data_IF_294071480804
#
_entry.id   IF_294071480804
#
_cell.length_a   1.000
_cell.length_b   1.000
_cell.length_c   1.000
_cell.angle_alpha   90.00
_cell.angle_beta   90.00
_cell.angle_gamma   90.00
#
_symmetry.space_group_name_H-M   'P 1'
#
loop_
_entity.id
_entity.type
_entity.pdbx_description
1 polymer ?
#
# COMPACT_ATOMS: atom_id res chain seq x y z
N UNK A 1 -8.56 4.60 20.16
CA UNK A 1 -7.51 4.05 19.28
C UNK A 1 -6.88 4.94 18.88
N UNK A 2 -5.36 5.29 18.68
CA UNK A 2 -4.64 6.02 17.95
C UNK A 2 -4.24 5.23 16.89
N UNK A 3 -4.23 5.45 15.57
CA UNK A 3 -4.19 4.81 14.36
C UNK A 3 -3.19 5.69 13.56
N UNK A 4 -1.89 4.97 12.91
CA UNK A 4 -1.45 5.41 12.08
C UNK A 4 -1.65 5.01 10.58
N UNK A 5 -1.96 5.53 9.58
CA UNK A 5 -2.05 5.25 8.38
C UNK A 5 -0.54 4.86 7.41
N UNK A 6 0.08 4.44 6.86
CA UNK A 6 1.17 4.95 5.68
C UNK A 6 0.85 4.92 4.99
N UNK A 7 0.64 5.78 3.71
CA UNK A 7 0.30 5.94 2.16
C UNK A 7 1.57 6.26 1.28
N UNK A 8 1.42 5.41 0.17
CA UNK A 8 2.41 5.82 -0.99
C UNK A 8 1.17 6.24 -2.16
N UNK A 9 1.76 7.64 -2.72
CA UNK A 9 2.14 8.05 -3.95
C UNK A 9 2.26 7.00 -5.29
N UNK A 10 1.38 6.47 -6.22
CA UNK A 10 1.97 6.05 -7.21
C UNK A 10 1.05 5.69 -8.84
N UNK A 11 1.57 5.57 -9.61
CA UNK A 11 0.82 5.90 -10.87
C UNK A 11 -0.58 5.04 -10.63
N UNK A 12 -1.24 5.40 -12.05
CA UNK A 12 -2.46 4.89 -12.06
C UNK A 12 -2.05 3.67 -12.36
N UNK A 13 -3.21 2.37 -12.28
CA UNK A 13 -2.80 1.03 -12.84
C UNK A 13 -3.28 1.03 -13.91
N UNK A 14 -3.74 2.23 -14.59
CA UNK A 14 -4.12 1.93 -16.07
C UNK A 14 -3.31 2.59 -16.78
N UNK A 15 -2.05 3.45 -16.32
CA UNK A 15 -1.13 4.11 -17.07
C UNK A 15 0.05 3.05 -17.59
N UNK A 16 0.20 4.04 -18.89
CA UNK A 16 1.26 2.98 -19.93
C UNK A 16 2.59 3.54 -19.66
N UNK A 17 3.31 3.01 -18.73
CA UNK A 17 4.55 3.13 -18.08
C UNK A 17 5.86 2.88 -19.31
N UNK A 18 6.89 4.30 -19.42
CA UNK A 18 7.60 3.78 -20.11
C UNK A 18 9.21 4.41 -19.11
N UNK A 19 10.23 3.95 -19.69
CA UNK A 19 11.53 4.60 -18.77
C UNK A 19 11.86 5.73 -19.14
N UNK A 20 12.12 6.44 -17.92
CA UNK A 20 12.77 8.29 -18.45
C UNK A 20 13.92 7.94 -19.59
N UNK A 21 14.28 9.32 -19.79
CA UNK A 21 15.29 9.74 -20.39
C UNK A 21 16.50 9.08 -19.81
N UNK A 22 16.55 8.83 -18.41
CA UNK A 22 17.68 8.34 -17.95
C UNK A 22 18.10 6.95 -17.70
N UNK A 23 16.72 6.70 -17.79
CA UNK A 23 16.71 4.65 -18.02
C UNK A 23 16.62 4.36 -16.22
N UNK A 24 16.81 5.58 -15.30
CA UNK A 24 16.91 4.78 -13.91
C UNK A 24 15.51 5.01 -13.63
N UNK A 25 14.68 6.20 -13.61
CA UNK A 25 13.17 6.44 -13.38
C UNK A 25 12.33 6.13 -14.39
N UNK A 26 10.85 6.05 -14.32
CA UNK A 26 9.97 6.37 -15.12
C UNK A 26 9.69 7.77 -15.55
N UNK A 27 9.58 7.83 -17.19
CA UNK A 27 9.13 9.25 -17.88
C UNK A 27 7.36 9.98 -16.81
N UNK A 28 7.17 10.77 -16.23
CA UNK A 28 6.36 10.88 -15.50
C UNK A 28 5.45 11.77 -16.36
N UNK A 29 5.89 12.46 -17.38
CA UNK A 29 5.11 13.24 -17.84
C UNK A 29 3.56 12.85 -18.58
N UNK A 30 2.50 13.55 -18.24
CA UNK A 30 1.16 13.20 -18.55
C UNK A 30 0.43 12.12 -17.84
N UNK A 31 1.36 11.40 -16.57
CA UNK A 31 1.00 10.27 -15.43
C UNK A 31 0.25 11.20 -14.66
N UNK A 32 -1.16 10.20 -14.30
CA UNK A 32 -2.08 10.43 -13.02
C UNK A 32 -1.67 9.63 -12.32
N UNK A 33 -1.34 9.93 -10.90
CA UNK A 33 -0.81 9.32 -10.12
C UNK A 33 -1.86 9.30 -8.96
N UNK A 34 -2.20 8.43 -8.00
CA UNK A 34 -3.30 8.02 -7.27
C UNK A 34 -3.08 7.26 -5.77
N UNK A 35 -3.75 7.56 -4.85
CA UNK A 35 -3.35 6.52 -3.38
C UNK A 35 -3.24 5.26 -4.10
N UNK A 36 -2.25 4.87 -3.95
CA UNK A 36 -2.15 3.43 -3.74
C UNK A 36 -3.29 2.43 -3.16
N UNK A 37 -3.85 1.86 -4.31
CA UNK A 37 -5.32 1.00 -4.05
C UNK A 37 -5.59 0.14 -3.21
N UNK A 38 -3.96 -0.57 -2.31
CA UNK A 38 -4.20 -1.21 -1.20
C UNK A 38 -3.90 -0.37 0.18
N UNK A 39 -3.28 1.19 -0.26
CA UNK A 39 -3.75 1.41 1.08
C UNK A 39 -4.99 2.36 1.35
N UNK A 40 -6.18 2.64 0.62
CA UNK A 40 -7.47 2.69 0.47
C UNK A 40 -7.96 1.95 1.53
N UNK A 41 -7.34 0.31 1.39
CA UNK A 41 -8.47 -0.55 2.47
C UNK A 41 -7.76 -0.49 4.01
N UNK A 42 -6.90 0.48 4.15
CA UNK A 42 -5.62 0.85 5.38
C UNK A 42 -6.36 1.89 6.10
N UNK A 43 -6.88 2.85 4.80
CA UNK A 43 -7.72 4.25 5.51
C UNK A 43 -8.65 3.76 5.72
N UNK A 44 -9.31 2.80 5.14
CA UNK A 44 -11.29 2.23 5.16
C UNK A 44 -10.68 1.67 6.86
N UNK A 45 -10.10 0.71 7.04
CA UNK A 45 -9.84 0.16 8.22
C UNK A 45 -9.57 1.14 9.67
N UNK A 46 -8.88 1.88 9.44
CA UNK A 46 -8.57 3.21 10.59
C UNK A 46 -9.52 3.63 10.77
N UNK A 47 -10.24 4.23 10.05
CA UNK A 47 -11.72 4.90 10.09
C UNK A 47 -12.76 3.76 10.94
N UNK A 48 -13.08 3.15 10.24
CA UNK A 48 -14.08 2.22 10.66
C UNK A 48 -13.80 1.27 12.30
N UNK A 49 -12.17 1.41 12.55
CA UNK A 49 -11.71 1.39 13.74
C UNK A 49 -11.89 2.54 14.78
N UNK A 50 -12.00 3.57 14.56
CA UNK A 50 -12.47 4.80 14.97
C UNK A 50 -13.64 5.06 15.22
N UNK A 51 -14.84 4.76 14.77
CA UNK A 51 -16.05 4.78 14.68
C UNK A 51 -16.60 3.87 15.24
N UNK A 52 -16.31 2.48 15.36
CA UNK A 52 -16.61 1.37 16.37
C UNK A 52 -16.34 2.03 17.56
N UNK A 53 -15.00 2.47 17.74
CA UNK A 53 -14.56 2.65 19.07
C UNK A 53 -15.28 3.76 19.71
N UNK A 54 -16.03 4.73 18.95
CA UNK A 54 -16.73 6.03 19.56
C UNK A 54 -15.29 7.08 19.72
N UNK A 55 -14.30 6.92 19.65
CA UNK A 55 -13.30 7.68 20.37
C UNK A 55 -11.87 7.45 19.43
N UNK A 56 -11.29 8.40 19.17
CA UNK A 56 -9.98 8.17 18.70
C UNK A 56 -9.11 8.80 17.55
N UNK A 57 -8.01 9.00 17.24
CA UNK A 57 -7.54 9.73 16.19
C UNK A 57 -6.65 9.18 15.39
N UNK A 58 -6.97 9.21 14.23
CA UNK A 58 -6.14 8.77 13.10
C UNK A 58 -5.12 9.69 11.96
N UNK A 59 -4.15 9.57 11.92
CA UNK A 59 -2.58 9.75 11.35
C UNK A 59 -2.34 9.24 9.97
N UNK A 60 -2.39 10.22 8.54
CA UNK A 60 -1.66 9.75 7.49
C UNK A 60 -0.08 9.94 7.61
N UNK A 61 0.29 9.00 7.10
CA UNK A 61 2.08 9.55 7.18
C UNK A 61 2.15 9.18 5.43
N UNK A 62 3.37 9.87 4.99
CA UNK A 62 3.54 9.55 3.71
C UNK A 62 5.32 10.27 3.35
N UNK A 63 6.13 9.44 2.86
CA UNK A 63 7.50 10.02 2.77
C UNK A 63 7.41 10.01 0.95
N UNK A 64 7.79 11.12 0.72
CA UNK A 64 8.71 11.65 -0.69
C UNK A 64 8.54 13.32 -0.98
N UNK A 65 8.06 13.64 -1.83
CA UNK A 65 8.25 14.72 -2.74
C UNK A 65 7.15 15.46 -2.22
N UNK A 66 7.06 16.26 -2.67
CA UNK A 66 5.98 17.35 -2.26
C UNK A 66 4.92 17.32 -2.82
N UNK A 67 4.53 16.75 -3.96
CA UNK A 67 3.42 16.01 -4.70
C UNK A 67 2.59 14.97 -3.89
N UNK A 68 3.49 14.65 -3.40
CA UNK A 68 2.50 13.23 -1.94
C UNK A 68 1.49 13.89 -1.58
N UNK A 69 1.19 15.24 -0.84
CA UNK A 69 0.30 16.04 -0.01
C UNK A 69 -0.56 15.89 -0.87
N UNK A 70 -0.96 15.72 -2.27
CA UNK A 70 -2.05 15.31 -2.79
C UNK A 70 -2.64 14.35 -2.42
N UNK A 71 -2.20 13.10 -2.46
CA UNK A 71 -2.38 12.02 -2.15
C UNK A 71 -3.04 11.91 -0.13
N UNK A 72 -2.42 12.79 0.15
CA UNK A 72 -2.37 12.88 1.98
C UNK A 72 -4.20 13.65 2.03
N UNK A 73 -3.92 14.51 0.89
CA UNK A 73 -5.19 15.30 0.97
C UNK A 73 -6.81 14.44 0.43
N UNK A 74 -6.42 13.21 -0.48
CA UNK A 74 -7.81 12.48 -0.77
C UNK A 74 -7.59 11.58 0.14
N UNK A 75 -6.84 10.84 1.51
CA UNK A 75 -7.36 10.43 2.86
C UNK A 75 -8.03 11.43 4.04
N UNK A 76 -6.92 12.28 3.40
CA UNK A 76 -8.02 13.65 4.64
C UNK A 76 -9.48 13.56 3.96
N UNK A 77 -9.87 13.72 3.06
CA UNK A 77 -10.97 13.84 2.11
C UNK A 77 -12.06 12.71 2.75
N UNK A 78 -11.24 11.36 2.57
CA UNK A 78 -12.25 10.16 2.92
C UNK A 78 -12.58 10.20 4.56
N UNK A 79 -11.65 11.05 5.00
CA UNK A 79 -12.02 11.35 6.59
C UNK A 79 -11.04 11.46 7.72
N UNK A 80 -9.44 10.83 7.08
CA UNK A 80 -8.48 11.15 8.36
C UNK A 80 -8.05 12.40 9.06
N UNK A 81 -8.16 12.41 10.15
CA UNK A 81 -8.30 13.71 10.67
C UNK A 81 -6.92 14.32 10.53
N UNK A 82 -5.49 14.15 10.59
CA UNK A 82 -5.22 14.96 10.01
C UNK A 82 -3.36 14.01 9.44
N UNK A 83 -2.88 14.59 8.96
CA UNK A 83 -1.43 14.22 7.89
C UNK A 83 -0.31 14.70 8.37
N UNK A 84 0.96 13.91 7.83
CA UNK A 84 2.22 13.89 7.90
C UNK A 84 3.32 13.87 6.79
N UNK A 85 3.51 14.73 6.09
CA UNK A 85 4.43 14.29 4.66
C UNK A 85 5.64 14.58 5.68
N UNK A 86 6.54 13.41 5.19
CA UNK A 86 7.53 13.16 5.38
C UNK A 86 8.45 13.75 3.94
N UNK A 87 9.26 14.83 3.76
CA UNK A 87 9.38 15.08 2.46
C UNK A 87 10.94 14.70 2.28
N UNK A 88 11.12 14.48 1.00
CA UNK A 88 12.69 13.97 0.69
C UNK A 88 12.50 14.55 -0.91
N UNK A 89 13.52 14.53 -1.38
CA UNK A 89 14.11 15.46 -2.57
C UNK A 89 14.38 13.61 -3.29
N UNK A 90 13.69 12.97 -4.10
CA UNK A 90 13.88 12.08 -4.54
C UNK A 90 13.12 10.63 -4.09
N UNK A 91 13.34 9.32 -4.85
CA UNK A 91 13.08 8.28 -4.62
C UNK A 91 13.76 7.02 -3.54
N UNK A 92 13.43 7.27 -2.58
CA UNK A 92 14.31 6.48 -1.37
C UNK A 92 13.92 5.39 -1.73
N UNK A 93 14.75 4.13 -1.22
CA UNK A 93 14.46 2.64 -0.93
C UNK A 93 13.33 2.74 -0.15
N UNK A 94 13.15 0.93 -0.03
CA UNK A 94 12.19 0.61 0.80
C UNK A 94 12.60 1.07 2.01
N UNK A 95 14.29 0.64 2.78
CA UNK A 95 14.08 0.44 3.65
C UNK A 95 14.77 2.12 4.24
N UNK A 96 15.19 3.15 3.35
CA UNK A 96 15.31 4.34 3.64
C UNK A 96 13.65 4.92 4.23
N UNK A 97 13.05 4.63 3.40
CA UNK A 97 11.36 4.61 3.54
C UNK A 97 10.84 4.17 5.55
N UNK A 98 10.97 2.84 5.43
CA UNK A 98 10.76 2.37 6.73
C UNK A 98 11.80 3.11 7.92
N UNK A 99 12.38 3.31 7.90
CA UNK A 99 13.35 4.44 8.83
C UNK A 99 12.69 5.64 8.79
N UNK A 100 12.21 6.57 7.54
CA UNK A 100 11.80 7.65 8.11
C UNK A 100 10.50 7.24 8.62
N UNK A 101 9.66 6.68 8.14
CA UNK A 101 8.87 6.43 9.01
C UNK A 101 8.68 5.82 10.42
N UNK A 102 9.39 4.98 10.97
CA UNK A 102 9.78 4.63 11.88
C UNK A 102 9.63 5.35 12.73
N UNK A 103 11.09 6.75 12.41
CA UNK A 103 12.00 7.73 12.90
C UNK A 103 10.72 8.66 13.81
N UNK A 104 9.76 8.68 12.76
CA UNK A 104 7.97 9.66 13.36
C UNK A 104 7.29 8.85 14.12
N UNK A 105 7.48 7.41 13.81
CA UNK A 105 6.11 6.65 14.26
C UNK A 105 6.46 6.30 15.51
N UNK A 106 7.92 6.19 15.98
CA UNK A 106 8.20 5.60 17.68
C UNK A 106 7.72 6.43 18.52
N UNK A 107 7.63 8.08 18.41
CA UNK A 107 7.31 8.87 19.64
C UNK A 107 5.63 9.16 19.38
N UNK A 108 5.07 8.78 18.58
CA UNK A 108 3.35 9.14 18.38
C UNK A 108 2.53 8.42 19.14
N UNK A 109 3.05 7.46 19.77
CA UNK A 109 2.06 6.64 20.25
C UNK A 109 0.60 5.94 20.21
N UNK A 110 1.26 5.16 18.78
CA UNK A 110 -0.05 4.29 18.17
C UNK A 110 -0.04 3.38 18.47
N UNK A 111 -1.51 2.87 18.94
CA UNK A 111 -2.07 1.46 18.96
C UNK A 111 -1.98 0.26 17.66
N UNK A 112 -2.37 0.97 16.78
CA UNK A 112 -2.61 0.12 15.49
C UNK A 112 -1.23 1.36 14.00
N UNK A 113 -0.85 0.59 13.68
CA UNK A 113 0.29 1.21 12.30
C UNK A 113 -0.50 0.09 11.02
N UNK A 114 -0.74 0.83 10.27
CA UNK A 114 -1.98 -0.03 9.02
C UNK A 114 -0.97 0.94 7.73
N UNK A 115 -0.68 -0.21 6.69
CA UNK A 115 -0.68 0.01 5.95
C UNK A 115 -1.02 -1.35 4.54
N UNK A 116 -0.91 -0.26 3.02
CA UNK A 116 -1.53 -1.63 2.25
C UNK A 116 -0.68 -2.46 2.36
N UNK A 117 -1.15 -3.64 1.70
CA UNK A 117 -0.51 -4.98 1.78
C UNK A 117 0.79 -4.93 0.71
N UNK A 118 0.64 -4.38 -0.05
CA UNK A 118 1.79 -3.89 -1.38
C UNK A 118 1.90 -2.31 -1.59
N UNK A 119 2.21 -1.84 -2.81
CA UNK A 119 2.32 -0.57 -3.72
C UNK A 119 2.49 -1.10 -4.74
N UNK A 120 1.56 -0.68 -5.85
CA UNK A 120 1.21 -1.39 -7.38
C UNK A 120 2.46 -1.03 -8.42
N UNK A 121 3.13 -0.04 -7.74
CA UNK A 121 4.09 0.29 -8.57
C UNK A 121 5.48 -0.76 -8.44
N UNK A 122 5.98 -1.49 -7.57
CA UNK A 122 6.82 -2.04 -7.10
C UNK A 122 6.58 -3.31 -6.61
N UNK A 123 5.53 -3.71 -6.13
CA UNK A 123 5.04 -4.99 -5.63
C UNK A 123 5.60 -5.58 -4.49
N UNK A 124 6.98 -5.06 -3.72
CA UNK A 124 7.81 -5.13 -3.03
C UNK A 124 7.34 -6.10 -1.43
N UNK A 125 6.12 -5.22 -0.74
CA UNK A 125 5.44 -5.49 0.32
C UNK A 125 6.49 -5.53 1.62
N UNK A 126 7.54 -4.60 1.41
CA UNK A 126 8.60 -4.79 2.04
C UNK A 126 8.44 -3.34 3.65
N UNK A 127 7.94 -2.73 2.96
CA UNK A 127 7.99 -1.52 4.27
C UNK A 127 7.47 -1.64 4.92
N UNK A 128 6.04 -2.12 5.50
CA UNK A 128 5.75 -2.64 6.75
C UNK A 128 6.10 -3.13 7.61
N UNK A 129 6.81 -4.42 7.52
CA UNK A 129 7.39 -5.26 8.05
C UNK A 129 8.59 -5.09 8.58
N UNK A 130 9.28 -4.28 7.92
CA UNK A 130 10.31 -3.25 8.05
C UNK A 130 10.16 -2.24 9.21
N UNK A 131 9.02 -1.46 8.80
CA UNK A 131 8.52 -0.50 10.71
C UNK A 131 8.28 -1.12 11.59
N UNK A 132 7.71 -2.32 11.70
CA UNK A 132 7.32 -3.26 12.50
C UNK A 132 8.78 -3.19 12.95
N UNK A 133 9.52 -4.32 12.58
CA UNK A 133 11.07 -4.69 13.13
C UNK A 133 11.65 -3.79 13.72
N UNK A 134 11.62 -2.63 13.01
CA UNK A 134 12.42 -1.19 13.20
C UNK A 134 12.17 -0.64 14.91
N UNK A 135 10.30 -0.85 14.81
CA UNK A 135 9.45 -0.62 16.09
C UNK A 135 9.61 -1.27 17.33
N UNK A 136 10.38 -2.65 17.07
CA UNK A 136 9.95 -3.49 18.17
C UNK A 136 8.59 -4.28 17.83
N UNK A 137 8.19 -4.15 16.86
CA UNK A 137 6.14 -4.60 17.33
C UNK A 137 5.67 -5.93 16.32
N UNK A 138 4.98 -6.30 16.77
CA UNK A 138 4.51 -7.16 16.30
C UNK A 138 3.78 -6.98 14.95
N UNK A 139 3.81 -7.57 14.02
CA UNK A 139 3.48 -7.70 12.43
C UNK A 139 2.75 -8.98 11.93
N UNK A 140 1.33 -8.69 11.31
CA UNK A 140 0.60 -9.21 10.69
C UNK A 140 -0.08 -9.06 9.15
N UNK A 141 1.11 -10.02 8.15
CA UNK A 141 0.90 -9.31 6.42
C UNK A 141 -0.38 -9.53 5.97
N UNK A 142 -1.15 -8.89 5.10
CA UNK A 142 -2.06 -9.35 3.94
C UNK A 142 -3.16 -9.94 4.79
N UNK A 143 -3.66 -9.30 5.66
CA UNK A 143 -4.94 -8.86 6.69
C UNK A 143 -6.00 -8.97 5.86
N UNK A 144 -6.79 -9.90 5.59
CA UNK A 144 -8.34 -9.79 5.01
C UNK A 144 -9.40 -9.99 6.15
N UNK A 145 -9.38 -10.08 7.32
CA UNK A 145 -10.09 -9.84 8.26
C UNK A 145 -9.75 -9.48 9.48
N UNK A 146 -9.97 -8.94 9.86
CA UNK A 146 -9.52 -7.96 11.65
C UNK A 146 -10.25 -8.08 12.79
N UNK A 147 -10.17 -8.56 13.65
CA UNK A 147 -10.59 -8.25 15.10
C UNK A 147 -9.99 -7.35 16.11
N UNK A 148 -10.29 -6.68 17.09
CA UNK A 148 -9.46 -5.83 18.07
C UNK A 148 -10.44 -6.07 19.17
N UNK A 149 -10.24 -6.88 20.32
CA UNK A 149 -10.63 -6.93 21.08
C UNK A 149 -9.73 -7.42 22.67
N UNK A 150 -10.13 -6.10 23.75
CA UNK A 150 -9.05 -6.46 25.35
C UNK A 150 -7.82 -5.95 24.96
N UNK A 151 -7.54 -5.26 24.08
CA UNK A 151 -5.86 -5.26 23.63
C UNK A 151 -5.10 -5.54 22.76
N UNK A 152 -6.17 -7.16 22.45
CA UNK A 152 -5.43 -8.05 21.36
C UNK A 152 -5.94 -8.16 19.92
N UNK A 153 -5.48 -8.18 18.81
CA UNK A 153 -6.21 -8.37 17.50
C UNK A 153 -5.88 -9.73 16.92
N UNK A 154 -7.08 -10.10 16.58
CA UNK A 154 -7.03 -11.53 16.41
C UNK A 154 -7.11 -11.23 14.21
N UNK A 155 -6.62 -11.62 13.36
CA UNK A 155 -6.49 -11.24 12.03
C UNK A 155 -6.28 -12.91 11.26
N UNK A 156 -7.08 -12.38 9.83
CA UNK A 156 -7.13 -13.86 9.35
C UNK A 156 -6.34 -13.11 8.09
N UNK A 157 -5.59 -13.83 7.65
CA UNK A 157 -4.45 -13.30 6.27
C UNK A 157 -4.21 -14.95 5.54
N UNK A 158 -4.60 -14.52 4.30
CA UNK A 158 -4.55 -15.70 2.79
C UNK A 158 -3.23 -16.28 2.70
N UNK A 159 -3.15 -17.53 2.31
CA UNK A 159 -1.82 -17.86 2.62
C UNK A 159 -2.40 -18.70 1.11
N UNK A 160 -1.16 -19.52 0.76
CA UNK A 160 -1.45 -20.23 -0.92
C UNK A 160 -2.00 -21.93 -0.08
N UNK A 161 -3.37 -22.26 -0.63
CA UNK A 161 -4.03 -23.26 -0.25
C UNK A 161 -5.05 -22.63 0.95
N UNK A 162 -5.33 -21.95 1.80
CA UNK A 162 -5.92 -21.34 3.20
C UNK A 162 -6.09 -20.50 3.80
N UNK A 163 -6.37 -19.80 4.77
CA UNK A 163 -6.34 -18.93 5.58
C UNK A 163 -5.71 -19.12 7.05
N UNK A 164 -4.88 -18.62 7.56
CA UNK A 164 -3.90 -18.34 8.54
C UNK A 164 -4.63 -17.47 9.92
N UNK A 165 -5.07 -17.93 10.73
CA UNK A 165 -5.25 -17.26 11.93
C UNK A 165 -4.37 -16.70 12.84
N UNK A 166 -3.79 -15.41 13.20
CA UNK A 166 -2.78 -14.64 13.83
C UNK A 166 -3.05 -14.07 14.81
N UNK A 167 -2.62 -14.39 15.46
CA UNK A 167 -2.81 -13.38 17.43
C UNK A 167 -2.05 -12.14 17.85
N UNK A 168 -2.36 -11.42 17.87
CA UNK A 168 -0.83 -10.65 18.70
C UNK A 168 -1.73 -9.11 19.53
N UNK A 169 -0.93 -8.83 20.41
CA UNK A 169 -0.99 -7.44 21.37
C UNK A 169 -0.92 -6.33 20.65
N UNK A 170 -1.32 -5.70 21.07
CA UNK A 170 -1.39 -4.12 20.59
C UNK A 170 -0.59 -3.55 21.19
N UNK A 171 0.71 -2.22 21.07
CA UNK A 171 0.81 -2.18 19.30
C UNK A 171 0.72 -3.22 18.79
N UNK A 172 0.45 -2.81 17.48
CA UNK A 172 0.44 -4.05 16.36
C UNK A 172 0.66 -3.42 14.98
N UNK A 173 1.80 -3.91 13.93
CA UNK A 173 1.68 -3.15 12.42
C UNK A 173 1.05 -4.24 11.91
N UNK A 174 0.15 -3.90 11.26
CA UNK A 174 -0.75 -4.88 9.75
C UNK A 174 -0.63 -4.31 8.75
N UNK A 175 -0.91 -5.11 7.96
CA UNK A 175 -0.86 -4.84 6.12
C UNK A 175 -2.05 -5.37 5.64
N UNK A 176 -2.69 -4.54 5.31
CA UNK A 176 -4.04 -4.70 4.83
C UNK A 176 -4.57 -4.85 3.13
N UNK A 177 -5.02 -6.42 3.35
CA UNK A 177 -5.70 -6.78 1.54
C UNK A 177 -6.71 -6.51 1.39
N UNK A 178 -6.83 -6.75 -0.01
CA UNK A 178 -8.45 -6.49 -0.60
C UNK A 178 -9.63 -7.97 0.37
N UNK A 179 -10.37 -7.28 0.44
CA UNK A 179 -10.94 -8.16 1.25
C UNK A 179 -11.72 -7.97 2.55
N UNK A 180 -10.73 -6.75 3.20
CA UNK A 180 -10.76 -6.90 4.58
C UNK A 180 -12.25 -5.72 5.08
N UNK A 181 -12.05 -4.98 4.35
CA UNK A 181 -13.75 -3.80 3.83
C UNK A 181 -13.47 -3.47 2.54
N UNK A 182 -14.73 -2.70 2.45
CA UNK A 182 -14.95 -1.80 1.10
C UNK A 182 -14.59 -0.60 1.36
N UNK A 183 -13.41 0.23 0.30
CA UNK A 183 -13.00 1.96 1.21
C UNK A 183 -14.39 2.85 0.49
N UNK A 184 -14.48 3.48 1.56
CA UNK A 184 -15.29 4.83 1.33
C UNK A 184 -14.48 6.00 -0.11
N UNK A 185 -15.49 6.02 -0.86
CA UNK A 185 -15.15 6.99 -1.74
C UNK A 185 -15.10 8.48 -1.04
N UNK A 186 -14.65 9.48 -1.05
CA UNK A 186 -14.52 11.11 -0.64
C UNK A 186 -15.98 11.40 -1.38
N UNK A 187 -16.92 12.13 -0.37
CA UNK A 187 -17.41 13.30 -0.31
C UNK A 187 -17.14 14.61 -0.79
N UNK A 188 -18.09 15.14 -1.57
CA UNK A 188 -17.67 16.07 -2.10
C UNK A 188 -17.18 17.14 -0.57
N UNK A 189 -18.36 16.79 0.68
CA UNK A 189 -18.32 17.80 2.23
C UNK A 189 -16.63 17.17 2.32
N UNK A 190 -16.36 16.38 2.51
CA UNK A 190 -15.06 15.49 2.85
C UNK A 190 -14.19 16.43 2.04
N UNK A 191 -13.92 16.59 0.93
CA UNK A 191 -12.82 17.06 -0.58
C UNK A 191 -12.52 18.44 0.16
N UNK A 192 -14.05 19.44 0.82
CA UNK A 192 -13.78 20.75 0.80
C UNK A 192 -13.68 20.47 2.30
N UNK A 193 -13.51 20.02 2.91
CA UNK A 193 -13.07 19.92 4.66
C UNK A 193 -11.57 19.45 4.29
N UNK A 194 -11.05 18.83 3.64
CA UNK A 194 -9.62 18.01 3.49
C UNK A 194 -8.96 19.36 3.34
N UNK A 195 -8.98 20.46 2.88
CA UNK A 195 -8.19 22.11 2.61
C UNK A 195 -8.09 22.54 4.15
N UNK A 196 -8.96 22.33 4.77
CA UNK A 196 -8.66 22.99 6.42
C UNK A 196 -7.98 22.14 7.39
N UNK A 197 -8.31 20.67 6.62
CA UNK A 197 -7.16 19.97 7.62
C UNK A 197 -5.69 19.35 8.08
N UNK A 198 -5.15 19.66 9.36
CA UNK A 198 -3.93 19.41 9.51
C UNK A 198 -3.03 19.05 8.22
N UNK A 199 -1.86 19.39 7.86
CA UNK A 199 -0.95 18.32 7.00
C UNK A 199 0.13 19.39 6.95
N UNK A 200 0.96 18.41 8.07
CA UNK A 200 2.48 18.69 8.17
C UNK A 200 3.18 18.29 7.69
N UNK A 201 4.46 19.51 7.22
CA UNK A 201 5.48 19.06 5.99
C UNK A 201 6.41 19.05 7.04
N UNK A 202 7.33 17.49 7.07
CA UNK A 202 8.92 17.60 7.88
C UNK A 202 9.87 17.12 6.82
N UNK A 203 11.16 17.55 7.18
CA UNK A 203 12.27 17.22 6.69
C UNK A 203 12.97 15.90 6.82
N UNK A 204 12.31 14.60 5.56
CA UNK A 204 12.73 13.20 5.73
C UNK A 204 14.60 13.36 6.29
N UNK A 205 14.90 12.62 7.65
CA UNK A 205 16.52 12.10 7.78
C UNK A 205 16.40 10.90 7.36
N UNK A 206 16.84 10.70 6.06
CA UNK A 206 17.55 9.57 5.47
C UNK A 206 18.46 9.06 5.49
N UNK A 207 19.05 7.96 5.91
CA UNK A 207 20.26 7.28 6.14
C UNK A 207 20.73 7.09 4.80
N UNK A 208 22.43 6.38 4.41
CA UNK A 208 22.40 6.11 3.14
C UNK A 208 21.63 4.92 2.61
N UNK A 209 21.36 5.09 1.07
CA UNK A 209 20.28 4.31 0.46
C UNK A 209 21.39 3.02 0.23
N UNK A 210 20.60 1.53 0.30
CA UNK A 210 21.31 0.18 0.39
C UNK A 210 20.77 -0.37 -1.03
N UNK A 211 19.90 0.65 -2.31
CA UNK A 211 19.90 0.06 -3.25
C UNK A 211 20.20 0.77 -4.41
N UNK A 212 20.91 0.87 -5.57
CA UNK A 212 21.14 1.77 -6.88
C UNK A 212 20.30 0.83 -8.48
N UNK A 213 19.27 2.05 -8.62
CA UNK A 213 18.76 1.14 -10.32
C UNK A 213 19.45 1.74 -10.73
N UNK A 214 20.32 0.59 -11.51
CA UNK A 214 21.49 0.60 -12.73
C UNK A 214 20.33 0.74 -13.84
N UNK A 215 19.02 0.37 -14.02
CA UNK A 215 18.48 0.69 -15.56
C UNK A 215 17.05 0.51 -15.42
N UNK A 216 16.20 0.87 -16.12
CA UNK A 216 14.70 0.47 -16.42
C UNK A 216 14.09 -0.05 -17.66
N UNK A 217 14.25 -1.04 -17.91
CA UNK A 217 13.47 -2.03 -19.36
C UNK A 217 12.03 -2.33 -19.94
N UNK A 218 11.15 -1.87 -20.44
CA UNK A 218 10.39 -2.22 -20.60
C UNK A 218 10.25 -4.25 -20.85
N UNK A 219 9.57 -5.27 -20.30
CA UNK A 219 9.31 -6.44 -20.43
C UNK A 219 9.17 -6.68 -21.73
N UNK A 220 9.97 -7.27 -22.50
CA UNK A 220 9.55 -8.68 -24.15
C UNK A 220 8.27 -8.31 -24.14
N UNK A 221 7.99 -7.80 -25.11
CA UNK A 221 6.44 -8.48 -25.80
C UNK A 221 6.33 -9.76 -25.86
N UNK A 222 4.88 -9.60 -25.35
CA UNK A 222 4.00 -11.30 -25.27
C UNK A 222 3.98 -11.28 -27.09
N UNK A 223 4.28 -12.82 -27.69
CA UNK A 223 3.62 -13.26 -28.60
C UNK A 223 2.43 -13.20 -28.20
N UNK A 224 1.00 -13.07 -29.46
CA UNK A 224 0.12 -12.70 -29.69
C UNK A 224 0.03 -14.34 -29.19
N UNK A 225 -1.64 -14.38 -28.62
CA UNK A 225 -2.20 -15.99 -28.30
C UNK A 225 -2.57 -16.68 -29.79
N UNK A 226 -2.43 -18.04 -29.65
CA UNK A 226 -3.61 -18.89 -31.14
C UNK A 226 -4.56 -18.80 -30.36
N UNK A 227 -5.43 -18.89 -31.36
CA UNK A 227 -6.32 -19.45 -30.94
C UNK A 227 -6.41 -20.94 -31.03
N UNK A 228 -7.30 -21.89 -30.61
CA UNK A 228 -6.65 -23.03 -31.21
C UNK A 228 -7.97 -23.57 -31.63
N UNK A 229 -9.35 -23.05 -31.53
CA UNK A 229 -10.35 -23.26 -32.09
C UNK A 229 -11.42 -22.46 -31.27
N UNK A 230 -12.90 -23.02 -32.36
CA UNK A 230 -14.03 -22.20 -31.18
C UNK A 230 -15.50 -23.60 -31.38
N UNK A 231 -15.68 -23.50 -29.34
CA UNK A 231 -16.44 -24.05 -29.22
C UNK A 231 -16.22 -25.43 -28.58
N UNK A 232 -16.73 -26.34 -28.12
CA UNK A 232 -16.45 -26.93 -27.20
C UNK A 232 -15.83 -28.22 -28.04
N UNK A 233 -15.68 -28.53 -29.34
CA UNK A 233 -14.80 -29.56 -29.88
C UNK A 233 -13.57 -29.24 -30.11
N UNK A 234 -13.29 -27.74 -29.52
CA UNK A 234 -11.81 -27.33 -29.59
C UNK A 234 -11.16 -27.44 -28.18
N UNK A 235 -11.81 -28.01 -27.18
CA UNK A 235 -11.61 -28.58 -26.08
C UNK A 235 -10.46 -29.74 -25.76
N UNK A 236 -10.40 -30.81 -26.11
CA UNK A 236 -9.60 -31.73 -26.04
C UNK A 236 -8.29 -31.04 -26.82
N UNK A 237 -7.91 -30.79 -28.17
CA UNK A 237 -6.92 -29.98 -28.69
C UNK A 237 -6.00 -29.16 -27.70
N UNK A 238 -7.13 -28.57 -27.23
CA UNK A 238 -6.43 -27.33 -25.90
C UNK A 238 -5.86 -27.81 -25.37
N UNK A 239 -6.46 -28.89 -24.33
CA UNK A 239 -5.94 -29.71 -23.42
C UNK A 239 -4.96 -30.68 -23.70
N UNK A 240 -4.62 -31.38 -25.23
CA UNK A 240 -3.31 -32.03 -25.57
C UNK A 240 -2.21 -30.60 -25.50
N UNK A 241 -2.78 -29.22 -25.91
CA UNK A 241 -1.33 -28.17 -26.26
C UNK A 241 -1.19 -27.50 -25.27
N UNK A 242 -1.92 -27.57 -23.83
CA UNK A 242 -1.73 -27.55 -22.81
C UNK A 242 -0.40 -28.22 -21.09
N UNK A 243 -0.92 -29.45 -21.75
CA UNK A 243 0.14 -30.59 -21.59
C UNK A 243 1.24 -30.85 -22.18
N UNK A 244 1.39 -31.07 -23.74
CA UNK A 244 2.62 -31.21 -24.05
C UNK A 244 3.17 -30.00 -25.10
N UNK A 245 2.79 -29.01 -24.95
CA UNK A 245 3.35 -27.68 -25.43
C UNK A 245 3.92 -26.65 -24.52
N UNK A 246 2.57 -26.59 -23.25
CA UNK A 246 2.21 -25.55 -22.53
C UNK A 246 3.29 -26.05 -20.99
N UNK A 247 2.98 -27.33 -20.90
CA UNK A 247 3.23 -28.55 -20.04
C UNK A 247 3.00 -27.49 -18.40
N UNK A 248 1.30 -27.18 -18.55
CA UNK A 248 0.93 -26.64 -17.64
C UNK A 248 -0.52 -27.19 -16.64
N UNK A 249 -0.85 -28.32 -17.59
CA UNK A 249 -1.67 -29.68 -16.85
C UNK A 249 -1.11 -31.24 -16.53
#
# INVERSE_FOLDING_TARGET
>A
LKIAVCLKRVPDTVAKIVPGPDRTSIDEAGLKFVLNPYDEFAVEEALARKEKAGAGETVAYAVGPDAFQETLRTALAMGIDRAVLIQTAGSPDGLEVARALAGELRSGGYDLILFGKLAVDDYNQQVGPMVAELLDLPCVTSVAHLEIADGAVTADREIEGGVEVVECRLPAVITCDKGLNNPRLPALKGIMAAKKKPLEVKPATLGAGSIEVLGLELPKERQAGRIVGEGPDAVPELVRLLRSEAKVL
#
